data_IF_163136012617
#
_entry.id   IF_163136012617
#
_cell.length_a   1.000
_cell.length_b   1.000
_cell.length_c   1.000
_cell.angle_alpha   90.00
_cell.angle_beta   90.00
_cell.angle_gamma   90.00
#
_symmetry.space_group_name_H-M   'P 1'
#
loop_
_entity.id
_entity.type
_entity.pdbx_description
1 polymer ?
#
# COMPACT_ATOMS: atom_id res chain seq x y z
N UNK A 1 14.47 -1.73 -4.97
CA UNK A 1 14.09 -2.32 -4.06
C UNK A 1 15.49 -1.72 -2.99
N UNK A 2 14.48 -0.77 -1.74
CA UNK A 2 15.36 -0.35 -0.88
C UNK A 2 15.77 -0.98 0.21
N UNK A 3 16.29 -0.70 1.25
CA UNK A 3 16.95 -1.78 2.24
C UNK A 3 15.74 -1.73 3.30
N UNK A 4 16.11 -3.09 4.08
CA UNK A 4 15.22 -3.46 4.99
C UNK A 4 13.69 -3.70 4.39
N UNK A 5 13.49 -4.90 3.54
CA UNK A 5 11.96 -5.27 3.20
C UNK A 5 11.41 -6.69 3.98
N UNK A 6 10.38 -6.85 4.48
CA UNK A 6 9.91 -8.06 5.10
C UNK A 6 8.51 -8.71 4.36
N UNK A 7 8.52 -9.83 4.17
CA UNK A 7 6.74 -10.01 3.85
C UNK A 7 6.21 -11.13 4.58
N UNK A 8 4.85 -11.07 4.60
CA UNK A 8 4.00 -12.35 4.88
C UNK A 8 3.99 -13.11 4.11
N UNK A 9 3.05 -14.12 4.77
CA UNK A 9 2.13 -15.44 3.90
C UNK A 9 1.42 -15.44 2.47
N UNK A 10 2.18 -15.71 1.50
CA UNK A 10 1.24 -15.25 0.17
C UNK A 10 0.74 -13.84 -0.27
N UNK A 11 2.32 -13.46 -0.33
CA UNK A 11 2.11 -12.22 -0.92
C UNK A 11 2.40 -12.44 -2.71
N UNK A 12 1.74 -11.41 -3.44
CA UNK A 12 1.93 -11.44 -5.22
C UNK A 12 1.88 -9.90 -5.31
N UNK A 13 3.13 -10.19 -6.83
CA UNK A 13 3.08 -8.74 -7.36
C UNK A 13 2.76 -9.16 -8.59
N UNK A 14 1.89 -7.77 -9.57
CA UNK A 14 2.48 -7.60 -11.16
C UNK A 14 3.65 -7.15 -11.44
N UNK A 15 3.30 -6.96 -12.63
CA UNK A 15 4.77 -6.34 -13.31
C UNK A 15 5.12 -4.81 -13.01
N UNK A 16 6.50 -4.72 -12.63
CA UNK A 16 6.77 -3.42 -12.73
C UNK A 16 6.65 -2.66 -11.55
N UNK A 17 6.65 -3.40 -10.61
CA UNK A 17 6.50 -3.05 -8.88
C UNK A 17 7.88 -2.40 -8.46
N UNK A 18 8.17 -0.86 -7.62
CA UNK A 18 9.07 -0.77 -7.36
C UNK A 18 8.86 -0.49 -5.91
N UNK A 19 9.88 -0.78 -4.91
CA UNK A 19 9.78 -0.22 -3.68
C UNK A 19 10.87 -0.01 -2.86
N UNK A 20 10.78 1.37 -2.04
CA UNK A 20 12.03 1.96 -1.24
C UNK A 20 12.36 1.20 0.05
N UNK A 21 12.69 2.17 0.73
CA UNK A 21 13.09 1.66 2.24
C UNK A 21 12.43 1.13 3.19
N UNK A 22 12.50 0.18 4.29
CA UNK A 22 12.05 0.30 5.12
C UNK A 22 10.59 -0.46 5.01
N UNK A 23 10.27 -1.69 4.17
CA UNK A 23 8.89 -1.91 3.95
C UNK A 23 8.41 -2.95 4.48
N UNK A 24 7.06 -3.41 5.03
CA UNK A 24 6.60 -4.41 5.59
C UNK A 24 5.28 -4.84 5.22
N UNK A 25 4.64 -6.01 4.80
CA UNK A 25 3.65 -6.33 4.40
C UNK A 25 3.11 -7.36 5.20
N UNK A 26 1.91 -7.71 5.31
CA UNK A 26 1.41 -9.13 6.25
C UNK A 26 0.94 -10.02 5.04
N UNK A 27 -0.26 -11.27 5.75
CA UNK A 27 -0.47 -12.09 5.30
C UNK A 27 -1.12 -11.86 3.82
N UNK A 28 -0.95 -12.67 2.45
CA UNK A 28 -2.18 -12.35 1.53
C UNK A 28 -2.46 -11.05 0.95
N UNK A 29 -1.24 -10.29 1.00
CA UNK A 29 -1.53 -8.73 -0.15
C UNK A 29 -1.07 -9.08 -1.33
N UNK A 30 -2.12 -8.81 -2.53
CA UNK A 30 -1.59 -8.67 -3.66
C UNK A 30 -1.53 -7.37 -4.58
N UNK A 31 -0.68 -7.21 -5.76
CA UNK A 31 -0.72 -5.97 -6.18
C UNK A 31 -0.85 -6.36 -7.83
N UNK A 32 -1.60 -5.28 -8.17
CA UNK A 32 -1.46 -5.48 -9.89
C UNK A 32 -0.24 -4.20 -10.09
N UNK A 33 -0.19 -3.98 -11.59
CA UNK A 33 0.81 -3.47 -12.83
C UNK A 33 1.34 -2.05 -12.13
N UNK A 34 2.65 -1.59 -12.25
CA UNK A 34 3.34 -0.45 -11.98
C UNK A 34 3.03 0.55 -10.95
N UNK A 35 3.60 -0.11 -9.72
CA UNK A 35 3.45 0.28 -8.27
C UNK A 35 4.49 1.18 -7.71
N UNK A 36 4.36 1.89 -7.36
CA UNK A 36 5.72 2.62 -6.72
C UNK A 36 5.82 2.88 -5.19
N UNK A 37 6.47 2.28 -4.53
CA UNK A 37 5.99 2.98 -2.98
C UNK A 37 7.56 3.50 -2.52
N UNK A 38 7.21 4.75 -1.97
CA UNK A 38 8.59 5.11 -1.34
C UNK A 38 8.80 4.71 -0.44
N UNK A 39 9.28 5.39 1.03
CA UNK A 39 10.18 5.02 2.04
C UNK A 39 9.21 4.58 3.32
N UNK A 40 9.35 3.63 4.51
CA UNK A 40 8.94 3.31 5.54
C UNK A 40 7.09 2.96 5.37
N UNK A 41 7.08 2.20 4.97
CA UNK A 41 5.65 1.37 4.43
C UNK A 41 5.23 0.18 5.16
N UNK A 42 4.10 0.30 6.18
CA UNK A 42 3.60 -0.95 6.31
C UNK A 42 1.78 -1.51 6.06
N UNK A 43 2.13 -2.60 5.59
CA UNK A 43 0.63 -3.30 5.30
C UNK A 43 0.06 -4.48 6.56
N UNK A 44 -1.02 -4.53 6.61
CA UNK A 44 -1.70 -5.35 7.42
C UNK A 44 -2.20 -6.36 6.83
N UNK A 45 -3.01 -7.48 7.31
CA UNK A 45 -3.53 -8.50 6.63
C UNK A 45 -4.09 -8.73 5.33
N UNK A 46 -4.54 -9.11 4.45
CA UNK A 46 -5.43 -9.19 3.04
C UNK A 46 -5.86 -8.35 2.26
N UNK A 47 -4.58 -7.22 1.72
CA UNK A 47 -4.77 -6.31 1.12
C UNK A 47 -4.76 -6.43 -0.73
N UNK A 48 -5.40 -6.22 -1.17
CA UNK A 48 -5.58 -6.24 -2.92
C UNK A 48 -5.23 -4.91 -3.46
N UNK A 49 -4.65 -4.46 -4.67
CA UNK A 49 -4.18 -2.62 -5.44
C UNK A 49 -4.14 -3.34 -6.41
N UNK A 50 -4.42 -2.65 -7.29
CA UNK A 50 -4.55 -2.81 -8.93
C UNK A 50 -3.58 -1.70 -9.66
N UNK A 51 -3.81 -1.47 -10.74
CA UNK A 51 -2.84 -0.69 -11.36
C UNK A 51 -2.34 0.54 -11.16
N UNK A 52 -1.48 1.11 -11.98
CA UNK A 52 -0.99 2.51 -11.65
C UNK A 52 -0.78 3.54 -10.54
N UNK A 53 0.01 2.77 -9.29
CA UNK A 53 -0.28 2.98 -7.78
C UNK A 53 1.18 3.94 -7.48
N UNK A 54 1.05 5.48 -6.79
CA UNK A 54 2.30 5.99 -6.65
C UNK A 54 2.36 6.22 -5.21
N UNK A 55 3.34 5.52 -4.01
CA UNK A 55 2.75 6.19 -2.48
C UNK A 55 4.16 6.81 -2.02
N UNK A 56 4.14 7.43 -1.26
CA UNK A 56 5.46 8.46 -0.77
C UNK A 56 5.49 8.08 0.90
N UNK A 57 6.66 9.00 1.73
CA UNK A 57 6.86 8.80 2.61
C UNK A 57 6.51 8.83 4.13
N UNK A 58 5.28 7.76 4.32
CA UNK A 58 5.01 6.68 5.76
C UNK A 58 3.63 6.50 5.42
N UNK A 59 3.29 5.12 4.95
CA UNK A 59 1.77 4.59 5.28
C UNK A 59 1.48 3.55 5.68
N UNK A 60 0.27 3.29 6.51
CA UNK A 60 0.32 2.35 7.45
C UNK A 60 -1.39 1.78 7.27
N UNK A 61 -1.95 0.41 6.85
CA UNK A 61 -3.29 -0.14 6.89
C UNK A 61 -3.55 -1.24 7.53
N UNK A 62 -4.75 -1.16 8.00
CA UNK A 62 -4.96 -2.57 8.34
C UNK A 62 -6.60 -3.19 8.21
N UNK A 63 -7.09 -4.21 8.43
CA UNK A 63 -7.29 -5.81 7.75
C UNK A 63 -8.26 -6.33 6.72
N UNK A 64 -8.66 -5.60 5.69
CA UNK A 64 -8.75 -5.98 4.16
C UNK A 64 -9.14 -4.22 3.58
N UNK A 65 -8.20 -4.31 2.38
CA UNK A 65 -8.18 -3.01 1.86
C UNK A 65 -8.09 -3.34 0.41
N UNK A 66 -9.08 -3.12 -0.41
CA UNK A 66 -8.93 -3.33 -2.23
C UNK A 66 -8.96 -2.13 -2.88
N UNK A 67 -8.18 -1.47 -3.73
CA UNK A 67 -8.03 -0.29 -5.03
C UNK A 67 -7.96 -1.03 -5.95
N UNK A 68 -8.08 -0.16 -7.05
CA UNK A 68 -8.16 0.32 -8.29
C UNK A 68 -7.26 1.24 -9.43
N UNK A 69 -7.50 1.20 -10.35
CA UNK A 69 -6.73 1.18 -11.51
C UNK A 69 -5.61 2.77 -11.96
N UNK A 70 -5.83 3.54 -10.65
CA UNK A 70 -4.89 4.63 -10.54
C UNK A 70 -4.93 5.47 -9.08
N UNK A 71 -3.98 5.19 -8.42
CA UNK A 71 -4.01 5.90 -6.80
C UNK A 71 -2.52 6.00 -6.73
N UNK A 72 -2.07 7.57 -6.01
CA UNK A 72 -1.20 8.30 -5.63
C UNK A 72 -0.84 9.01 -4.38
N UNK A 73 -0.42 9.10 -3.37
CA UNK A 73 -0.27 9.13 -2.14
C UNK A 73 1.16 9.51 -1.04
N UNK A 74 1.02 10.59 -1.00
CA UNK A 74 2.62 10.85 -0.34
C UNK A 74 2.56 11.45 0.93
N UNK A 75 3.41 11.59 1.56
CA UNK A 75 4.14 12.31 2.95
C UNK A 75 3.45 12.01 4.04
N UNK A 76 3.14 10.80 4.92
CA UNK A 76 2.48 10.52 5.48
C UNK A 76 0.72 9.70 5.51
N UNK A 77 0.51 8.48 6.40
CA UNK A 77 -0.83 8.09 5.92
C UNK A 77 -1.26 6.94 7.09
N UNK A 78 -2.33 6.98 7.75
CA UNK A 78 -2.86 5.83 8.17
C UNK A 78 -4.17 5.34 8.11
N UNK A 79 -4.60 4.10 8.65
CA UNK A 79 -5.95 3.43 8.02
C UNK A 79 -6.37 1.75 8.86
N UNK A 80 -7.79 1.94 9.22
CA UNK A 80 -7.88 0.66 10.00
C UNK A 80 -9.21 -0.38 9.47
N UNK A 81 -9.02 -1.64 9.64
CA UNK A 81 -10.00 -2.32 9.38
C UNK A 81 -10.73 -2.99 7.81
N UNK A 82 -11.27 -2.09 7.23
CA UNK A 82 -12.20 -2.74 6.09
C UNK A 82 -12.82 -1.27 4.98
N UNK A 83 -11.64 -1.22 3.94
CA UNK A 83 -11.98 0.06 2.70
C UNK A 83 -11.80 -0.36 2.05
N UNK A 84 -12.64 -0.20 0.17
CA UNK A 84 -12.43 -0.44 -0.73
C UNK A 84 -12.48 0.73 -1.99
N UNK A 85 -12.06 1.04 -2.98
CA UNK A 85 -12.44 2.21 -4.49
C UNK A 85 -11.59 1.70 -4.97
N UNK A 86 -11.70 2.60 -6.18
CA UNK A 86 -10.98 2.37 -7.59
C UNK A 86 -10.81 3.30 -8.31
N UNK A 87 -10.82 4.01 -9.78
CA UNK A 87 -10.01 4.03 -11.20
C UNK A 87 -8.92 5.37 -11.08
N UNK A 88 -9.25 6.46 -9.85
CA UNK A 88 -8.21 7.50 -9.80
C UNK A 88 -8.43 8.83 -8.74
N UNK A 89 -7.44 8.34 -7.57
CA UNK A 89 -7.38 9.13 -6.60
C UNK A 89 -6.15 9.60 -5.95
N UNK A 90 -6.00 10.65 -5.53
CA UNK A 90 -4.22 11.74 -5.26
C UNK A 90 -4.44 12.27 -3.71
N UNK A 91 -4.10 11.60 -2.94
CA UNK A 91 -3.90 11.82 -1.16
C UNK A 91 -2.35 12.89 -1.28
N UNK A 92 -1.97 13.33 -0.46
CA UNK A 92 -0.81 14.20 0.11
C UNK A 92 -0.50 14.85 1.83
N UNK A 93 0.78 14.55 2.58
CA UNK A 93 0.89 14.75 3.35
C UNK A 93 0.66 15.07 5.21
N UNK A 94 -0.75 14.30 5.60
CA UNK A 94 -0.97 13.75 6.47
C UNK A 94 -2.20 13.21 6.63
N UNK A 95 -2.17 11.73 6.97
CA UNK A 95 -3.65 11.29 6.81
C UNK A 95 -3.48 9.64 7.83
N UNK A 96 -4.81 10.20 9.01
CA UNK A 96 -5.12 8.92 9.99
C UNK A 96 -6.44 8.41 9.79
N UNK A 97 -6.67 7.15 9.94
CA UNK A 97 -7.92 6.77 10.40
C UNK A 97 -8.37 5.53 11.76
N UNK A 98 -9.00 5.77 12.10
CA UNK A 98 -9.72 4.76 12.89
C UNK A 98 -11.51 5.50 13.39
N UNK A 99 -12.41 4.11 14.34
CA UNK A 99 -12.20 3.46 15.63
C UNK A 99 -13.68 2.55 14.77
N UNK A 100 -14.08 1.65 15.71
CA UNK A 100 -15.10 0.93 16.47
C UNK A 100 -16.38 2.00 16.46
#
# INVERSE_FOLDING_TARGET
>A
MGDHVILGDRVVLGDRVVLGDHVIWGDRVIWGDRVVLGDHVILGDRVVLGDHVIWGDRVIWGNRVIWGNHVIWGDHVIWGDHVIWGDHVIWGNHVIWGDH
#
